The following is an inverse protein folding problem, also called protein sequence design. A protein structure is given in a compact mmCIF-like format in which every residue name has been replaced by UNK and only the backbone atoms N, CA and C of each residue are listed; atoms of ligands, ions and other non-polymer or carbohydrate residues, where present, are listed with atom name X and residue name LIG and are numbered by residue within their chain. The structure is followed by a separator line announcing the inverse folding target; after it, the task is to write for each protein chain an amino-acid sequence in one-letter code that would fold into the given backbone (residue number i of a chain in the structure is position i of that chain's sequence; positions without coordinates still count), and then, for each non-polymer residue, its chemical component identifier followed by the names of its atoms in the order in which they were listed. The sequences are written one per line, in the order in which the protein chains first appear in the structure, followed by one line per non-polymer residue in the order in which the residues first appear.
data_IF_897646805609
#
_entry.id   IF_897646805609
#
_cell.length_a   1.000
_cell.length_b   1.000
_cell.length_c   1.000
_cell.angle_alpha   90.00
_cell.angle_beta   90.00
_cell.angle_gamma   90.00
#
_symmetry.space_group_name_H-M   'P 1'
#
loop_
_entity.id
_entity.type
_entity.pdbx_description
1 polymer ?
#
# COMPACT_ATOMS: atom_id res chain seq x y z
N UNK A 1 22.57 15.99 -17.17
CA UNK A 1 22.91 15.25 -15.58
C UNK A 1 21.43 15.00 -15.01
N UNK A 2 21.53 13.27 -15.05
CA UNK A 2 20.24 13.01 -14.48
C UNK A 2 20.80 13.48 -12.62
N UNK A 3 19.82 13.77 -11.88
CA UNK A 3 20.03 13.91 -10.88
C UNK A 3 19.68 12.93 -10.09
N UNK A 4 19.90 12.39 -9.01
CA UNK A 4 19.64 11.21 -8.00
C UNK A 4 18.35 10.95 -7.69
N UNK A 5 17.33 12.52 -8.25
CA UNK A 5 16.30 12.68 -7.30
C UNK A 5 15.40 11.95 -9.14
N UNK A 6 16.08 12.08 -10.26
CA UNK A 6 15.05 11.62 -11.32
C UNK A 6 14.76 10.36 -11.06
N UNK A 7 15.49 9.57 -10.40
CA UNK A 7 15.40 7.72 -10.34
C UNK A 7 14.12 7.59 -9.56
N UNK A 8 13.06 8.71 -8.63
CA UNK A 8 12.54 7.66 -7.06
C UNK A 8 10.90 7.54 -7.92
N UNK A 9 10.95 8.17 -8.82
CA UNK A 9 9.29 7.89 -9.09
C UNK A 9 9.53 6.19 -9.93
N UNK A 10 10.51 5.72 -10.57
CA UNK A 10 10.79 4.67 -11.28
C UNK A 10 10.55 3.43 -9.79
N UNK A 11 11.52 3.97 -9.07
CA UNK A 11 11.96 3.24 -7.66
C UNK A 11 10.82 2.66 -7.18
N UNK A 12 9.81 4.37 -6.66
CA UNK A 12 8.64 3.82 -6.12
C UNK A 12 7.34 2.89 -7.20
N UNK A 13 7.31 3.06 -7.92
CA UNK A 13 6.60 2.34 -9.16
C UNK A 13 7.29 0.78 -8.66
N UNK A 14 8.10 -0.08 -8.62
CA UNK A 14 8.70 -1.04 -8.64
C UNK A 14 8.35 -1.35 -7.24
N UNK A 15 8.57 -0.70 -6.14
CA UNK A 15 8.17 -0.59 -4.83
C UNK A 15 6.93 -1.31 -4.99
N UNK A 16 5.96 -0.57 -5.26
CA UNK A 16 4.23 -0.46 -5.03
C UNK A 16 4.09 -1.80 -5.95
N UNK A 17 4.77 -1.82 -6.86
CA UNK A 17 4.53 -3.81 -7.41
C UNK A 17 4.94 -4.57 -6.27
N UNK A 18 5.46 -4.63 -5.93
CA UNK A 18 6.42 -5.46 -4.73
C UNK A 18 4.86 -5.55 -4.40
N UNK A 19 4.68 -4.69 -3.74
CA UNK A 19 3.32 -4.54 -2.45
C UNK A 19 2.02 -5.40 -3.29
N UNK A 20 1.40 -6.23 -2.37
CA UNK A 20 -0.21 -6.93 -2.33
C UNK A 20 -1.06 -6.79 -1.32
N UNK A 21 -1.94 -6.92 -1.82
CA UNK A 21 -3.21 -6.50 -0.99
C UNK A 21 -4.14 -7.89 -0.60
N UNK A 22 -4.92 -8.37 0.38
CA UNK A 22 -5.54 -9.35 0.67
C UNK A 22 -6.29 -8.83 1.99
N UNK A 23 -7.43 -9.51 2.45
CA UNK A 23 -8.39 -9.05 3.90
C UNK A 23 -7.67 -10.09 4.13
N UNK A 24 -7.76 -9.38 5.77
CA UNK A 24 -7.58 -10.48 6.97
C UNK A 24 -8.57 -11.07 7.20
N UNK A 25 -8.21 -11.98 8.54
CA UNK A 25 -9.56 -12.77 9.76
C UNK A 25 -10.62 -11.73 10.14
N UNK A 26 -10.24 -10.51 10.23
CA UNK A 26 -10.71 -9.02 10.93
C UNK A 26 -12.26 -9.18 10.50
N UNK A 27 -13.55 -9.05 11.20
CA UNK A 27 -14.20 -8.36 10.30
C UNK A 27 -14.32 -6.70 10.79
N UNK A 28 -15.18 -6.24 9.64
CA UNK A 28 -15.68 -5.00 9.67
C UNK A 28 -17.54 -5.11 10.29
N UNK A 29 -17.78 -4.00 11.12
CA UNK A 29 -19.22 -4.56 11.63
C UNK A 29 -19.89 -5.63 12.28
N UNK A 30 -21.02 -5.31 12.51
CA UNK A 30 -21.65 -6.51 13.25
C UNK A 30 -22.65 -7.49 11.94
N UNK A 31 -22.42 -7.56 10.64
CA UNK A 31 -23.19 -7.93 9.52
C UNK A 31 -22.63 -9.53 9.61
N UNK A 32 -23.21 -10.47 10.17
CA UNK A 32 -23.14 -11.75 9.62
C UNK A 32 -23.71 -12.49 8.90
N UNK A 33 -24.54 -11.96 7.98
CA UNK A 33 -24.92 -12.50 6.46
C UNK A 33 -23.99 -12.61 5.67
N UNK A 34 -23.31 -11.49 5.33
CA UNK A 34 -22.33 -10.68 4.31
C UNK A 34 -21.20 -10.10 4.91
N UNK A 35 -20.34 -11.04 6.02
CA UNK A 35 -19.01 -10.45 6.52
C UNK A 35 -17.96 -9.86 5.70
N UNK A 36 -17.76 -8.49 6.15
CA UNK A 36 -16.96 -7.46 5.36
C UNK A 36 -15.80 -8.50 6.78
N UNK A 37 -14.70 -7.57 5.87
CA UNK A 37 -13.16 -7.69 6.80
C UNK A 37 -12.35 -6.85 6.37
N UNK A 38 -11.38 -6.47 7.17
CA UNK A 38 -10.24 -5.64 6.89
C UNK A 38 -9.06 -6.04 5.74
N UNK A 39 -8.67 -5.19 5.22
CA UNK A 39 -7.63 -5.85 3.71
C UNK A 39 -6.60 -4.69 4.74
N UNK A 40 -5.90 -5.80 4.49
CA UNK A 40 -3.64 -4.84 4.70
C UNK A 40 -3.21 -5.77 3.10
N UNK A 41 -2.32 -4.60 3.52
CA UNK A 41 -1.18 -4.72 2.51
C UNK A 41 -0.18 -5.66 2.90
N UNK A 42 0.65 -6.36 2.25
CA UNK A 42 1.88 -7.02 2.81
C UNK A 42 2.72 -7.52 1.46
N UNK A 43 3.95 -7.46 1.66
CA UNK A 43 5.45 -8.02 0.68
C UNK A 43 5.93 -9.52 1.16
N UNK A 44 6.19 -10.15 0.12
CA UNK A 44 7.04 -11.09 -0.15
C UNK A 44 7.88 -11.33 1.71
N UNK A 45 7.39 -12.36 2.04
CA UNK A 45 8.21 -12.65 3.13
C UNK A 45 10.34 -12.74 3.19
N UNK A 46 10.58 -13.10 1.41
CA UNK A 46 12.12 -12.56 1.73
C UNK A 46 12.37 -11.47 0.58
N UNK A 47 12.66 -10.72 1.16
CA UNK A 47 13.18 -9.66 0.54
C UNK A 47 14.78 -9.24 0.46
N UNK A 48 15.43 -10.31 1.01
CA UNK A 48 16.82 -10.11 0.79
C UNK A 48 17.44 -10.05 -0.26
N UNK A 49 16.97 -10.59 -1.69
CA UNK A 49 17.23 -10.33 -2.35
C UNK A 49 17.67 -9.30 -3.18
N UNK A 50 16.79 -7.96 -2.64
CA UNK A 50 16.56 -6.85 -3.29
C UNK A 50 17.61 -5.82 -2.93
N UNK A 51 17.88 -5.37 -3.23
CA UNK A 51 18.84 -3.80 -2.76
C UNK A 51 18.22 -3.01 -2.25
N UNK A 52 19.29 -2.92 -0.75
CA UNK A 52 18.78 -2.27 0.30
C UNK A 52 17.31 -1.22 0.35
N UNK A 53 17.89 -0.27 -0.94
CA UNK A 53 16.99 1.02 -0.82
C UNK A 53 15.78 0.68 -1.26
N UNK A 54 15.38 -0.70 -1.86
CA UNK A 54 14.28 -0.94 -2.54
C UNK A 54 13.53 -1.70 -1.39
N UNK A 55 14.29 -2.16 -0.78
CA UNK A 55 14.33 -2.85 0.53
C UNK A 55 13.36 -2.19 2.32
N UNK A 56 13.82 -1.16 1.78
CA UNK A 56 13.60 0.32 3.00
C UNK A 56 12.59 0.67 2.38
N UNK A 57 12.41 0.97 1.20
CA UNK A 57 11.18 1.23 0.25
C UNK A 57 9.83 0.78 0.36
N UNK A 58 10.01 -0.70 0.58
CA UNK A 58 8.94 -1.79 0.70
C UNK A 58 8.23 -1.50 1.89
N UNK A 59 9.20 -1.12 3.07
CA UNK A 59 8.76 -1.13 4.39
C UNK A 59 8.22 0.32 4.47
N UNK A 60 8.73 1.19 3.72
CA UNK A 60 7.97 2.61 4.16
C UNK A 60 6.40 2.68 3.27
N UNK A 61 6.36 1.51 1.83
CA UNK A 61 5.03 1.86 1.37
C UNK A 61 4.13 0.94 2.62
N UNK A 62 4.55 0.23 2.97
CA UNK A 62 3.84 -0.48 4.27
C UNK A 62 2.81 -0.22 5.44
N UNK A 63 4.12 0.96 5.57
CA UNK A 63 3.84 2.05 6.55
C UNK A 63 2.47 3.20 5.93
N UNK A 64 3.29 3.35 4.63
CA UNK A 64 2.01 4.44 4.39
C UNK A 64 0.57 4.03 3.83
N UNK A 65 0.86 2.24 3.42
CA UNK A 65 -0.58 2.05 3.29
C UNK A 65 -1.48 1.82 4.82
N UNK A 66 -0.69 1.58 5.95
CA UNK A 66 -1.01 1.54 7.56
C UNK A 66 -1.78 3.01 7.60
N UNK A 67 -0.62 3.75 7.72
CA UNK A 67 -1.11 5.73 8.13
C UNK A 67 -2.55 6.07 7.26
N UNK A 68 -2.87 5.71 5.63
CA UNK A 68 -3.70 5.52 5.00
C UNK A 68 -5.37 5.02 5.56
N UNK A 69 -4.84 3.19 6.02
CA UNK A 69 -5.92 2.98 6.57
C UNK A 69 -6.71 3.44 7.71
N UNK A 70 -5.83 4.44 8.65
CA UNK A 70 -6.22 4.60 10.27
C UNK A 70 -7.27 5.97 9.87
N UNK A 71 -8.53 5.30 10.48
CA UNK A 71 -9.47 6.23 10.95
C UNK A 71 -9.37 7.52 11.12
N UNK A 72 -10.26 8.51 10.90
CA UNK A 72 -10.44 9.89 11.52
C UNK A 72 -10.00 11.09 11.01
N UNK A 73 -10.14 12.36 11.21
CA UNK A 73 -10.07 13.49 10.89
C UNK A 73 -8.62 13.32 10.85
N UNK A 74 -7.95 13.74 9.65
CA UNK A 74 -6.02 13.78 9.48
C UNK A 74 -5.57 12.01 8.42
N UNK A 75 -6.59 11.89 7.72
CA UNK A 75 -6.14 11.07 6.65
C UNK A 75 -5.02 11.41 5.88
N UNK A 76 -4.16 10.95 6.07
CA UNK A 76 -2.58 10.89 5.08
C UNK A 76 -2.68 10.98 4.03
N UNK A 77 -3.24 10.37 3.20
CA UNK A 77 -4.44 10.92 1.95
C UNK A 77 -5.61 10.57 1.90
N UNK A 78 -6.56 11.56 0.88
CA UNK A 78 -7.64 11.42 1.03
C UNK A 78 -8.38 10.47 0.08
N UNK A 79 -7.59 11.01 -1.10
CA UNK A 79 -7.73 10.49 -2.11
C UNK A 79 -6.99 9.01 -2.02
N UNK A 80 -5.96 8.59 -1.78
CA UNK A 80 -5.45 7.19 -1.81
C UNK A 80 -6.74 6.22 -0.74
N UNK A 81 -6.70 6.98 0.18
CA UNK A 81 -8.11 6.36 1.18
C UNK A 81 -9.31 5.51 0.34
N UNK A 82 -9.79 6.85 -0.52
CA UNK A 82 -11.12 6.16 -1.07
C UNK A 82 -11.19 5.43 -2.12
N UNK A 83 -9.36 5.23 -3.12
CA UNK A 83 -8.98 4.60 -3.71
C UNK A 83 -8.76 2.39 -3.17
N UNK A 84 -8.16 2.67 -1.51
CA UNK A 84 -8.15 1.24 -0.98
C UNK A 84 -8.92 1.45 -0.22
N UNK A 85 -10.19 1.85 0.17
CA UNK A 85 -11.54 1.50 0.12
C UNK A 85 -12.46 0.66 -1.01
N UNK A 86 -12.38 1.21 -2.18
CA UNK A 86 -12.88 0.27 -3.13
C UNK A 86 -12.13 -0.60 -3.42
N UNK A 87 -11.02 -0.73 -3.46
CA UNK A 87 -10.40 -1.88 -3.57
C UNK A 87 -10.86 -3.04 -2.31
N UNK A 88 -10.88 -2.49 -1.26
CA UNK A 88 -11.15 -3.58 -0.16
C UNK A 88 -12.46 -3.82 -0.07
N UNK A 89 -13.48 -3.27 -0.50
CA UNK A 89 -14.73 -3.30 -1.00
C UNK A 89 -14.97 -4.21 -2.46
N UNK A 90 -14.07 -4.02 -3.47
CA UNK A 90 -14.08 -5.29 -4.54
C UNK A 90 -13.67 -6.74 -3.56
N UNK A 91 -12.45 -6.86 -3.01
CA UNK A 91 -12.22 -8.07 -2.13
C UNK A 91 -12.93 -8.38 -1.61
N UNK A 92 -13.76 -7.66 -0.63
CA UNK A 92 -14.94 -8.42 -0.24
C UNK A 92 -16.39 -8.79 -0.51
N UNK A 93 -16.57 -8.24 -2.07
CA UNK A 93 -17.55 -8.97 -2.91
C UNK A 93 -17.36 -9.82 -3.73
N UNK A 94 -16.04 -10.27 -3.73
CA UNK A 94 -16.00 -11.92 -4.15
C UNK A 94 -15.83 -12.88 -3.41
N UNK A 95 -16.86 -13.94 -4.11
CA UNK A 95 -17.05 -15.48 -3.32
C UNK A 95 -16.08 -15.90 -2.75
N UNK A 96 -15.43 -16.69 -1.83
CA UNK A 96 -14.40 -17.42 -1.00
C UNK A 96 -14.47 -18.03 -2.41
N UNK A 97 -12.72 -18.40 -2.16
CA UNK A 97 -12.58 -19.47 -3.51
C UNK A 97 -12.72 -19.52 -4.58
N UNK A 98 -12.95 -18.06 -5.40
CA UNK A 98 -13.27 -17.87 -6.88
C UNK A 98 -11.92 -17.19 -7.33
N UNK A 99 -11.90 -17.42 -8.50
CA UNK A 99 -10.87 -16.81 -9.60
C UNK A 99 -11.03 -15.23 -9.63
N UNK A 100 -10.03 -14.25 -9.10
CA UNK A 100 -9.98 -13.02 -9.02
C UNK A 100 -10.29 -12.35 -10.39
N UNK A 101 -11.09 -11.60 -9.63
CA UNK A 101 -11.60 -10.52 -11.04
C UNK A 101 -11.02 -9.72 -11.48
N UNK A 102 -11.50 -9.84 -13.20
CA UNK A 102 -9.92 -8.48 -13.79
C UNK A 102 -10.48 -6.95 -13.40
N UNK A 103 -11.48 -7.13 -12.33
CA UNK A 103 -12.19 -5.50 -11.37
C UNK A 103 -11.41 -5.61 -10.46
N UNK A 104 -10.77 -6.38 -10.00
CA UNK A 104 -10.35 -6.36 -8.38
C UNK A 104 -8.46 -6.22 -9.01
N UNK A 105 -8.14 -6.87 -10.16
CA UNK A 105 -6.52 -6.46 -10.83
C UNK A 105 -7.09 -4.66 -10.67
N UNK A 106 -7.96 -4.49 -11.70
CA UNK A 106 -7.26 -3.31 -11.53
C UNK A 106 -7.63 -2.24 -10.79
N UNK A 107 -8.16 -2.57 -9.60
CA UNK A 107 -8.55 -1.67 -8.70
C UNK A 107 -7.29 -1.83 -7.73
N UNK A 108 -6.17 -2.80 -7.69
CA UNK A 108 -5.02 -3.42 -6.80
C UNK A 108 -4.18 -2.21 -7.64
N UNK A 109 -4.06 -2.36 -9.23
CA UNK A 109 -3.37 -1.22 -10.16
C UNK A 109 -3.76 0.52 -9.60
N UNK A 110 -4.24 0.56 -9.80
CA UNK A 110 -5.08 2.03 -9.35
C UNK A 110 -4.87 2.34 -7.83
N UNK A 111 -4.68 1.60 -7.01
CA UNK A 111 -4.14 1.29 -5.60
C UNK A 111 -2.53 1.66 -5.50
N UNK A 112 -1.53 1.00 -6.44
CA UNK A 112 -0.53 0.68 -6.22
C UNK A 112 -0.12 2.39 -6.95
N UNK A 113 -0.72 2.73 -7.58
CA UNK A 113 -0.36 4.17 -8.50
C UNK A 113 -0.68 5.44 -7.58
N UNK A 114 -1.41 4.98 -6.83
CA UNK A 114 -2.40 6.40 -5.43
C UNK A 114 -0.73 5.86 -4.67
N UNK A 115 -0.75 4.82 -4.22
CA UNK A 115 0.74 4.03 -3.00
C UNK A 115 1.37 5.13 -3.19
N UNK A 116 1.94 4.94 -4.66
CA UNK A 116 3.32 5.33 -4.79
C UNK A 116 3.54 7.13 -5.11
N UNK A 117 2.06 8.00 -5.67
CA UNK A 117 2.27 9.03 -5.30
C UNK A 117 2.61 9.59 -3.91
N UNK A 118 1.62 8.50 -2.97
CA UNK A 118 1.46 9.42 -1.39
C UNK A 118 3.01 9.47 -0.74
N UNK A 119 3.48 8.25 -1.32
CA UNK A 119 4.94 7.53 -1.23
C UNK A 119 5.95 8.84 -1.51
N UNK A 120 6.03 9.39 -2.33
CA UNK A 120 6.76 10.97 -2.98
C UNK A 120 6.02 12.00 -2.75
N UNK A 121 5.07 12.16 -2.43
CA UNK A 121 4.16 13.23 -1.52
C UNK A 121 5.16 13.55 0.07
N UNK A 122 5.63 12.09 0.46
CA UNK A 122 6.16 12.59 2.03
C UNK A 122 7.47 12.25 2.10
N UNK A 123 8.29 12.63 1.17
CA UNK A 123 9.66 12.20 1.10
C UNK A 123 10.28 13.02 -0.01
N UNK A 124 9.50 13.91 -0.87
CA UNK A 124 10.36 14.32 -1.55
C UNK A 124 11.01 15.61 -1.57
N UNK A 125 10.87 16.21 0.17
CA UNK A 125 11.97 17.14 0.44
C UNK A 125 13.15 16.77 1.02
N UNK A 126 13.46 15.58 1.04
CA UNK A 126 14.50 14.73 1.49
C UNK A 126 14.62 13.43 1.26
N UNK A 127 14.21 12.61 -0.10
CA UNK A 127 14.19 11.21 0.04
C UNK A 127 14.48 10.22 0.30
N UNK A 128 15.48 9.99 0.26
CA UNK A 128 16.43 8.83 1.47
C UNK A 128 16.06 8.95 2.62
N UNK A 129 16.39 10.68 3.70
CA UNK A 129 16.10 10.22 5.07
C UNK A 129 14.65 10.44 5.31
N UNK A 130 14.02 10.63 4.59
CA UNK A 130 12.10 10.42 4.70
C UNK A 130 11.97 9.05 4.91
N UNK A 131 12.08 8.71 3.57
CA UNK A 131 11.68 7.22 3.26
C UNK A 131 12.80 5.97 4.29
N UNK A 132 13.97 6.09 4.91
CA UNK A 132 14.15 5.61 6.13
C UNK A 132 13.14 5.91 7.65
N UNK A 133 13.24 7.09 7.76
CA UNK A 133 12.15 7.28 8.50
C UNK A 133 10.73 6.57 8.83
N UNK A 134 10.24 6.87 7.63
CA UNK A 134 8.81 5.86 7.67
C UNK A 134 8.85 4.35 7.71
N UNK A 135 10.35 3.75 7.13
CA UNK A 135 10.64 2.61 7.07
C UNK A 135 11.13 1.85 8.71
N UNK A 136 11.75 3.07 9.31
CA UNK A 136 11.73 2.51 11.13
C UNK A 136 10.39 2.32 11.57
N UNK A 137 9.53 3.82 11.29
CA UNK A 137 8.29 3.68 12.07
C UNK A 137 7.51 2.22 12.22
N UNK A 138 7.66 1.20 11.02
CA UNK A 138 7.33 -0.16 11.08
C UNK A 138 7.78 -0.95 11.68
N UNK A 139 9.06 -0.50 12.36
CA UNK A 139 9.76 -2.14 12.99
C UNK A 139 9.85 -1.45 14.45
N UNK A 140 9.04 -0.47 15.22
CA UNK A 140 8.98 0.15 16.40
C UNK A 140 7.27 -0.46 16.68
#
# INVERSE_FOLDING_TARGET
MANADDHWPETLNRVAAILDFELTNEKIGANTTKPSFKMRAFAPSDLSALPVMVETAVHAGLEVDRLISLPGPGAFDTQARKVREALAEALNKEPPGAARSPFVTGYKTAYRVELARVIWKAIADAPIRRLEDLARARLI
#
